data_IF_474037610461
#
_entry.id   IF_474037610461
#
_cell.length_a   1.000
_cell.length_b   1.000
_cell.length_c   1.000
_cell.angle_alpha   90.00
_cell.angle_beta   90.00
_cell.angle_gamma   90.00
#
_symmetry.space_group_name_H-M   'P 1'
#
loop_
_entity.id
_entity.type
_entity.pdbx_description
1 polymer ?
#
# COMPACT_ATOMS: atom_id res chain seq x y z
N UNK A 1 -90.52 52.21 -48.11
CA UNK A 1 -90.19 52.82 -47.14
C UNK A 1 -90.03 51.92 -45.89
N UNK A 2 -88.76 51.52 -44.95
CA UNK A 2 -88.27 50.47 -44.05
C UNK A 2 -86.95 50.57 -43.89
N UNK A 3 -86.71 51.45 -42.84
CA UNK A 3 -85.17 51.91 -42.70
C UNK A 3 -83.97 50.48 -41.95
N UNK A 4 -82.69 51.22 -43.10
CA UNK A 4 -81.54 50.94 -42.03
C UNK A 4 -80.99 49.86 -41.04
N UNK A 5 -79.94 49.36 -41.02
CA UNK A 5 -78.48 49.05 -40.42
C UNK A 5 -78.87 48.38 -39.68
N UNK A 6 -77.67 47.24 -39.76
CA UNK A 6 -77.10 46.13 -39.19
C UNK A 6 -75.57 47.19 -38.73
N UNK A 7 -75.36 47.62 -37.57
CA UNK A 7 -74.33 48.12 -36.87
C UNK A 7 -73.22 47.14 -36.45
N UNK A 8 -72.07 46.67 -37.27
CA UNK A 8 -71.12 45.94 -36.59
C UNK A 8 -70.64 46.01 -35.71
N UNK A 9 -70.77 46.31 -34.31
CA UNK A 9 -69.90 46.21 -33.03
C UNK A 9 -69.33 44.94 -32.45
N UNK A 10 -68.16 45.07 -33.25
CA UNK A 10 -67.18 44.31 -32.38
C UNK A 10 -65.90 45.04 -32.88
N UNK A 11 -65.53 45.80 -32.04
CA UNK A 11 -64.01 46.97 -31.79
C UNK A 11 -62.72 45.68 -32.11
N UNK A 12 -62.12 46.25 -33.03
CA UNK A 12 -60.69 45.29 -33.43
C UNK A 12 -60.19 45.06 -32.30
N UNK A 13 -60.27 46.46 -31.11
CA UNK A 13 -59.25 46.18 -29.94
C UNK A 13 -59.98 45.08 -28.97
N UNK A 14 -60.90 44.77 -29.31
CA UNK A 14 -61.92 44.20 -27.92
C UNK A 14 -61.45 42.66 -28.44
N UNK A 15 -60.91 42.26 -30.32
CA UNK A 15 -60.79 40.76 -30.69
C UNK A 15 -59.43 40.54 -30.55
N UNK A 16 -58.30 41.30 -30.17
CA UNK A 16 -57.11 41.62 -30.24
C UNK A 16 -56.38 41.64 -28.93
N UNK A 17 -57.32 42.01 -27.63
CA UNK A 17 -57.37 41.84 -26.42
C UNK A 17 -57.79 40.39 -26.12
N UNK A 18 -58.62 39.62 -27.08
CA UNK A 18 -59.09 38.42 -26.64
C UNK A 18 -58.07 37.22 -27.15
N UNK A 19 -57.44 37.87 -27.93
CA UNK A 19 -56.24 36.88 -28.94
C UNK A 19 -55.00 36.91 -27.85
N UNK A 20 -54.92 38.14 -27.68
CA UNK A 20 -53.89 38.23 -26.44
C UNK A 20 -53.83 37.44 -25.42
N UNK A 21 -54.92 37.18 -24.79
CA UNK A 21 -55.54 36.90 -22.87
C UNK A 21 -54.91 35.16 -23.70
N UNK A 22 -55.99 34.97 -24.75
CA UNK A 22 -55.73 33.45 -25.31
C UNK A 22 -53.66 32.75 -25.80
N UNK A 23 -53.78 33.49 -26.24
CA UNK A 23 -51.88 33.24 -26.57
C UNK A 23 -51.29 33.28 -25.41
N UNK A 24 -51.58 34.07 -24.22
CA UNK A 24 -50.83 34.19 -23.10
C UNK A 24 -51.03 33.14 -22.20
N UNK A 25 -52.85 32.61 -22.23
CA UNK A 25 -53.04 31.35 -21.65
C UNK A 25 -52.88 29.61 -21.80
N UNK A 26 -52.49 30.09 -23.59
CA UNK A 26 -52.18 29.14 -24.17
C UNK A 26 -50.79 28.36 -23.82
N UNK A 27 -49.84 29.66 -23.65
CA UNK A 27 -48.34 29.95 -24.22
C UNK A 27 -48.50 29.50 -22.57
N UNK A 28 -49.34 29.71 -21.32
CA UNK A 28 -48.75 29.25 -19.50
C UNK A 28 -49.67 27.78 -19.42
N UNK A 29 -50.68 27.34 -20.62
CA UNK A 29 -50.43 25.43 -20.77
C UNK A 29 -50.02 25.02 -21.33
N UNK A 30 -49.00 25.49 -22.33
CA UNK A 30 -47.82 24.53 -23.47
C UNK A 30 -46.47 24.79 -22.02
N UNK A 31 -46.03 26.08 -21.71
CA UNK A 31 -45.07 25.62 -20.65
C UNK A 31 -45.58 24.96 -19.59
N UNK A 32 -47.10 25.38 -19.18
CA UNK A 32 -47.68 24.06 -17.90
C UNK A 32 -47.40 22.63 -18.05
N UNK A 33 -47.59 22.94 -19.47
CA UNK A 33 -48.13 20.92 -19.93
C UNK A 33 -46.48 20.57 -20.46
N UNK A 34 -45.70 21.38 -21.02
CA UNK A 34 -43.93 21.37 -20.90
C UNK A 34 -43.31 20.84 -19.50
N UNK A 35 -43.72 21.45 -18.40
CA UNK A 35 -42.95 21.34 -17.15
C UNK A 35 -44.27 20.09 -16.43
N UNK A 36 -45.60 19.95 -17.03
CA UNK A 36 -45.86 18.84 -16.54
C UNK A 36 -45.68 17.79 -17.10
N UNK A 37 -45.17 18.06 -18.63
CA UNK A 37 -44.69 16.85 -19.31
C UNK A 37 -42.95 16.36 -18.63
N UNK A 38 -42.21 17.12 -18.23
CA UNK A 38 -41.22 17.31 -17.56
C UNK A 38 -41.49 16.75 -16.83
N UNK A 39 -41.98 16.67 -15.78
CA UNK A 39 -42.64 15.93 -14.75
C UNK A 39 -43.36 14.51 -14.60
N UNK A 40 -43.58 14.54 -15.95
CA UNK A 40 -44.73 13.32 -16.14
C UNK A 40 -43.48 11.92 -16.93
N UNK A 41 -43.36 12.88 -17.60
CA UNK A 41 -41.14 11.36 -17.60
C UNK A 41 -41.15 11.95 -16.22
N UNK A 42 -41.26 11.35 -15.58
CA UNK A 42 -40.66 11.17 -14.22
C UNK A 42 -39.31 10.52 -14.22
N UNK A 43 -38.47 10.95 -14.00
CA UNK A 43 -37.05 9.77 -14.16
C UNK A 43 -37.38 8.71 -13.30
N UNK A 44 -37.25 7.81 -13.48
CA UNK A 44 -36.77 6.79 -12.74
C UNK A 44 -36.53 7.12 -11.03
N UNK A 45 -36.80 6.61 -10.28
CA UNK A 45 -36.36 7.31 -8.67
C UNK A 45 -34.63 7.18 -8.53
N UNK A 46 -33.82 6.62 -9.11
CA UNK A 46 -32.63 6.54 -9.70
C UNK A 46 -32.21 7.80 -10.35
N UNK A 47 -32.58 8.47 -11.43
CA UNK A 47 -32.26 9.66 -12.03
C UNK A 47 -33.00 10.94 -10.83
N UNK A 48 -33.58 10.81 -10.44
CA UNK A 48 -33.96 12.24 -9.65
C UNK A 48 -32.71 11.90 -8.24
N UNK A 49 -32.15 11.09 -7.75
CA UNK A 49 -31.31 10.59 -6.72
C UNK A 49 -29.84 10.78 -7.57
N UNK A 50 -29.66 10.97 -8.73
CA UNK A 50 -28.98 11.40 -9.90
C UNK A 50 -28.86 12.96 -9.45
N UNK A 51 -30.00 13.48 -10.04
CA UNK A 51 -29.92 14.84 -10.14
C UNK A 51 -29.61 15.53 -8.77
N UNK A 52 -30.11 14.56 -7.35
CA UNK A 52 -29.90 15.21 -6.36
C UNK A 52 -28.71 15.21 -5.73
N UNK A 53 -28.33 13.94 -5.81
CA UNK A 53 -26.63 13.71 -5.63
C UNK A 53 -25.11 14.94 -6.55
N UNK A 54 -25.85 15.07 -7.84
CA UNK A 54 -25.08 15.78 -8.86
C UNK A 54 -25.48 17.78 -8.80
N UNK A 55 -26.63 18.36 -7.77
CA UNK A 55 -26.87 19.37 -7.51
C UNK A 55 -26.06 20.00 -6.86
N UNK A 56 -25.09 21.26 -7.27
CA UNK A 56 -24.02 21.61 -6.28
C UNK A 56 -24.48 22.45 -5.62
N UNK A 57 -26.02 23.10 -5.43
CA UNK A 57 -26.38 23.68 -4.46
C UNK A 57 -27.00 23.08 -3.44
N UNK A 58 -27.60 22.00 -3.53
CA UNK A 58 -28.12 20.83 -2.34
C UNK A 58 -27.04 20.61 -1.42
N UNK A 59 -27.74 20.80 -0.07
CA UNK A 59 -27.08 20.61 1.42
C UNK A 59 -25.89 19.18 1.09
N UNK A 60 -24.98 19.09 1.96
CA UNK A 60 -24.26 17.71 2.11
C UNK A 60 -25.12 16.86 2.21
N UNK A 61 -25.74 16.79 3.52
CA UNK A 61 -26.09 15.70 3.89
C UNK A 61 -27.66 15.05 3.02
N UNK A 62 -28.27 16.17 1.98
CA UNK A 62 -29.33 15.11 0.71
C UNK A 62 -28.21 14.87 -0.64
N UNK A 63 -26.98 15.28 -0.66
CA UNK A 63 -26.08 14.58 -1.57
C UNK A 63 -25.94 13.12 -1.18
N UNK A 64 -25.51 12.84 0.25
CA UNK A 64 -24.67 11.77 0.84
C UNK A 64 -25.79 10.57 0.85
N UNK A 65 -27.48 11.06 1.42
CA UNK A 65 -28.68 9.92 0.99
C UNK A 65 -28.35 9.81 -0.12
N UNK A 66 -28.58 10.37 -1.33
CA UNK A 66 -28.53 10.03 -2.38
C UNK A 66 -27.32 8.91 -2.59
N UNK A 67 -26.45 9.19 -2.55
CA UNK A 67 -24.90 8.47 -2.65
C UNK A 67 -25.52 6.78 -1.97
N UNK A 68 -26.01 7.26 -0.61
CA UNK A 68 -25.92 5.92 -0.41
C UNK A 68 -27.32 5.06 -0.90
N UNK A 69 -28.76 5.40 -1.24
CA UNK A 69 -29.02 5.12 -1.95
C UNK A 69 -29.21 4.71 -3.02
N UNK A 70 -28.24 5.28 -3.82
CA UNK A 70 -27.91 4.90 -5.37
C UNK A 70 -27.06 3.56 -5.14
N UNK A 71 -25.76 3.77 -4.53
CA UNK A 71 -24.78 2.57 -4.24
C UNK A 71 -25.72 1.25 -3.93
N UNK A 72 -26.45 1.14 -2.77
CA UNK A 72 -27.47 0.18 -2.60
C UNK A 72 -28.61 -0.44 -3.26
N UNK A 73 -29.58 0.40 -3.63
CA UNK A 73 -30.51 0.07 -4.64
C UNK A 73 -30.00 0.13 -6.54
N UNK A 74 -29.18 0.92 -6.45
CA UNK A 74 -28.73 1.15 -7.83
C UNK A 74 -27.49 0.35 -8.60
N UNK A 75 -26.96 -0.69 -7.90
CA UNK A 75 -25.41 -0.54 -7.67
C UNK A 75 -24.89 -1.20 -8.98
N UNK A 76 -25.87 -1.86 -10.33
CA UNK A 76 -25.22 -2.35 -11.41
C UNK A 76 -25.09 -0.72 -12.44
N UNK A 77 -26.00 0.54 -12.23
CA UNK A 77 -26.09 1.23 -13.11
C UNK A 77 -25.93 2.57 -12.95
N UNK A 78 -25.52 2.65 -11.72
CA UNK A 78 -25.40 4.55 -11.16
C UNK A 78 -23.69 4.53 -10.59
N UNK A 79 -22.73 3.16 -10.57
CA UNK A 79 -21.61 3.34 -10.62
C UNK A 79 -20.53 4.39 -11.45
N UNK A 80 -20.97 4.56 -12.21
CA UNK A 80 -20.26 5.71 -13.11
C UNK A 80 -20.70 6.58 -13.02
N UNK A 81 -21.64 7.37 -12.44
CA UNK A 81 -22.13 8.60 -11.69
C UNK A 81 -21.57 8.42 -10.47
N UNK A 82 -21.56 7.70 -9.51
CA UNK A 82 -20.55 8.09 -8.58
C UNK A 82 -19.33 8.32 -8.52
N UNK A 83 -18.83 7.50 -9.82
CA UNK A 83 -17.10 7.55 -9.79
C UNK A 83 -16.58 9.29 -10.66
N UNK A 84 -17.89 9.75 -11.35
CA UNK A 84 -17.50 11.20 -12.02
C UNK A 84 -17.77 11.95 -10.60
N UNK A 85 -18.42 11.86 -9.33
CA UNK A 85 -18.29 12.99 -8.67
C UNK A 85 -16.90 12.56 -8.00
N UNK A 86 -16.78 10.95 -7.51
CA UNK A 86 -15.55 10.87 -6.97
C UNK A 86 -14.31 11.69 -7.30
N UNK A 87 -13.95 11.85 -8.72
CA UNK A 87 -13.04 12.42 -9.67
C UNK A 87 -13.35 13.81 -9.58
N UNK A 88 -14.76 14.41 -9.90
CA UNK A 88 -14.71 16.14 -10.10
C UNK A 88 -14.06 16.53 -9.26
N UNK A 89 -12.78 17.42 -9.47
CA UNK A 89 -12.59 18.52 -8.63
C UNK A 89 -13.18 19.53 -7.60
N UNK A 90 -14.39 19.73 -8.14
CA UNK A 90 -15.67 20.62 -7.60
C UNK A 90 -16.13 19.96 -6.59
N UNK A 91 -16.20 19.14 -6.49
CA UNK A 91 -16.94 18.15 -5.51
C UNK A 91 -16.11 18.08 -4.06
N UNK A 92 -17.36 18.47 -3.23
CA UNK A 92 -16.49 18.81 -1.44
C UNK A 92 -15.99 17.44 -0.95
N UNK A 93 -14.82 17.50 -0.51
CA UNK A 93 -14.22 16.26 -0.16
C UNK A 93 -14.40 15.10 0.33
N UNK A 94 -15.75 16.26 2.06
CA UNK A 94 -16.31 15.43 2.29
C UNK A 94 -17.47 14.19 1.60
N UNK A 95 -17.65 14.83 0.24
CA UNK A 95 -18.48 14.35 -0.21
C UNK A 95 -18.12 12.88 -1.25
N UNK A 96 -16.71 13.42 -1.46
CA UNK A 96 -15.77 11.91 -2.13
C UNK A 96 -15.55 11.40 -1.21
N UNK A 97 -14.90 11.47 -0.66
CA UNK A 97 -14.67 10.24 0.80
C UNK A 97 -15.66 9.57 1.08
N UNK A 98 -17.00 10.03 1.35
CA UNK A 98 -18.25 9.31 1.49
C UNK A 98 -19.05 8.37 0.07
N UNK A 99 -18.98 9.23 -1.03
CA UNK A 99 -18.94 8.18 -2.59
C UNK A 99 -17.67 7.21 -2.88
N UNK A 100 -16.48 7.58 -1.98
CA UNK A 100 -15.59 6.30 -2.29
C UNK A 100 -15.95 5.31 -0.93
N UNK A 101 -16.03 5.19 0.17
CA UNK A 101 -16.89 4.32 1.02
C UNK A 101 -18.32 3.98 0.35
N UNK A 102 -19.14 4.28 -0.39
CA UNK A 102 -19.91 3.62 -1.04
C UNK A 102 -19.69 2.72 -2.43
N UNK A 103 -18.79 3.33 -3.22
CA UNK A 103 -18.75 2.50 -4.18
C UNK A 103 -17.75 1.04 -3.74
N UNK A 104 -16.87 1.60 -2.92
CA UNK A 104 -15.89 0.18 -1.79
C UNK A 104 -17.22 -0.81 -2.02
N UNK A 105 -17.77 -0.30 -0.97
CA UNK A 105 -19.10 -1.87 -0.87
C UNK A 105 -20.13 -2.13 -1.73
N UNK A 106 -20.06 -1.36 -3.14
CA UNK A 106 -20.51 -1.67 -4.46
C UNK A 106 -20.37 -3.44 -4.90
N UNK A 107 -20.83 -4.19 -5.86
CA UNK A 107 -20.61 -5.57 -6.02
C UNK A 107 -21.04 -4.80 -7.83
N UNK A 108 -20.47 -4.01 -8.50
CA UNK A 108 -20.20 -4.09 -9.91
C UNK A 108 -19.39 -4.23 -10.47
N UNK A 109 -18.69 -5.17 -11.01
CA UNK A 109 -17.52 -5.51 -12.11
C UNK A 109 -17.11 -4.82 -12.49
N UNK A 110 -17.65 -3.59 -13.14
CA UNK A 110 -17.74 -2.94 -14.08
C UNK A 110 -16.84 -1.63 -14.20
N UNK A 111 -16.83 -1.31 -12.31
CA UNK A 111 -15.98 -0.51 -11.53
C UNK A 111 -14.63 0.09 -11.72
N UNK A 112 -13.97 -1.37 -11.80
CA UNK A 112 -12.68 -1.57 -11.55
C UNK A 112 -11.31 -0.86 -12.97
N UNK A 113 -12.42 -1.37 -14.36
CA UNK A 113 -11.15 -0.75 -15.10
C UNK A 113 -11.55 0.94 -14.93
N UNK A 114 -12.82 1.41 -14.40
CA UNK A 114 -12.48 3.26 -14.44
C UNK A 114 -11.80 3.61 -13.67
N UNK A 115 -11.70 2.70 -12.16
CA UNK A 115 -10.74 3.39 -11.18
C UNK A 115 -9.53 3.31 -11.33
N UNK A 116 -9.00 2.20 -12.43
CA UNK A 116 -7.78 1.75 -12.73
C UNK A 116 -7.44 2.78 -13.52
N UNK A 117 -8.39 3.22 -14.56
CA UNK A 117 -7.91 4.47 -15.73
C UNK A 117 -7.74 5.63 -14.98
N UNK A 118 -8.30 5.77 -13.98
CA UNK A 118 -7.87 7.38 -13.37
C UNK A 118 -6.79 7.09 -12.47
N UNK A 119 -6.32 5.73 -12.18
CA UNK A 119 -5.04 5.90 -11.15
C UNK A 119 -3.43 5.64 -12.57
N UNK A 120 -4.03 5.44 -13.79
CA UNK A 120 -2.90 5.23 -15.20
C UNK A 120 -2.39 6.62 -15.71
N UNK A 121 -4.24 7.48 -14.93
CA UNK A 121 -3.99 9.06 -15.73
C UNK A 121 -2.69 10.21 -15.43
N UNK A 122 -1.71 10.05 -16.16
CA UNK A 122 -0.57 11.15 -15.57
C UNK A 122 -0.73 12.13 -16.11
N UNK A 123 -1.69 12.56 -16.57
CA UNK A 123 -2.29 14.27 -16.21
C UNK A 123 -3.28 14.37 -15.49
N UNK A 124 -3.98 13.55 -14.67
CA UNK A 124 -4.40 13.65 -13.97
C UNK A 124 -4.04 14.19 -12.18
N UNK A 125 -4.28 14.57 -11.54
CA UNK A 125 -3.85 15.58 -10.42
C UNK A 125 -3.48 13.98 -9.25
N UNK A 126 -2.71 14.42 -9.08
CA UNK A 126 -2.13 12.89 -7.86
C UNK A 126 -2.41 12.64 -7.39
N UNK A 127 -3.64 13.29 -6.70
CA UNK A 127 -4.84 13.03 -5.32
C UNK A 127 -5.75 12.06 -6.27
N UNK A 128 -6.38 12.26 -7.06
CA UNK A 128 -7.31 11.57 -8.46
C UNK A 128 -6.69 10.11 -8.04
N UNK A 129 -5.49 10.18 -9.00
CA UNK A 129 -4.74 8.76 -9.07
C UNK A 129 -4.50 7.82 -8.04
N UNK A 130 -4.11 8.23 -6.60
CA UNK A 130 -4.14 8.13 -5.52
C UNK A 130 -5.67 7.33 -5.13
N UNK A 131 -6.29 8.43 -5.48
CA UNK A 131 -7.80 7.87 -4.51
C UNK A 131 -8.47 6.63 -5.69
N UNK A 132 -7.98 6.79 -6.96
CA UNK A 132 -8.86 5.71 -8.07
C UNK A 132 -7.77 4.20 -7.37
N UNK A 133 -6.76 4.33 -7.41
CA UNK A 133 -5.83 3.19 -7.37
C UNK A 133 -6.39 2.80 -5.45
N UNK A 134 -5.98 3.46 -4.93
CA UNK A 134 -6.90 2.84 -3.05
C UNK A 134 -7.86 2.72 -3.14
N UNK A 135 -9.07 3.26 -4.24
CA UNK A 135 -10.51 3.14 -4.36
C UNK A 135 -10.38 1.70 -4.77
N UNK A 136 -9.93 1.32 -6.08
CA UNK A 136 -9.17 0.07 -6.54
C UNK A 136 -9.31 -0.89 -6.21
N UNK A 137 -7.85 -1.13 -4.92
CA UNK A 137 -7.36 -2.10 -4.07
C UNK A 137 -8.28 -2.32 -3.44
N UNK A 138 -9.07 -1.21 -2.62
CA UNK A 138 -10.46 -1.90 -1.71
C UNK A 138 -11.37 -2.57 -2.02
N UNK A 139 -11.74 -2.52 -3.40
CA UNK A 139 -12.60 -2.96 -4.10
C UNK A 139 -12.15 -4.18 -5.36
N UNK A 140 -11.10 -4.51 -6.21
CA UNK A 140 -10.95 -5.54 -6.75
C UNK A 140 -9.20 -5.59 -6.35
N UNK A 141 -8.52 -5.73 -4.96
CA UNK A 141 -7.31 -5.84 -4.92
C UNK A 141 -6.41 -6.54 -5.71
N UNK A 142 -6.86 -7.62 -6.63
CA UNK A 142 -6.12 -8.28 -7.72
C UNK A 142 -5.77 -7.33 -8.68
N UNK A 143 -6.91 -6.91 -9.83
CA UNK A 143 -6.86 -5.88 -10.56
C UNK A 143 -5.90 -4.35 -9.87
N UNK A 144 -6.06 -4.43 -8.84
CA UNK A 144 -5.13 -2.98 -8.55
C UNK A 144 -3.69 -3.34 -8.65
N UNK A 145 -3.58 -4.51 -8.01
CA UNK A 145 -1.94 -5.10 -7.76
C UNK A 145 -1.28 -5.23 -8.97
N UNK A 146 -1.91 -5.87 -9.79
CA UNK A 146 -1.51 -5.90 -11.32
C UNK A 146 -0.81 -4.51 -12.03
N UNK A 147 -1.89 -3.62 -11.92
CA UNK A 147 -1.69 -1.97 -11.88
C UNK A 147 -0.94 -1.14 -11.16
N UNK A 148 -0.72 -1.47 -9.72
CA UNK A 148 0.35 -1.08 -8.85
C UNK A 148 1.73 -1.69 -9.23
N UNK A 149 1.99 -2.80 -9.59
CA UNK A 149 3.42 -3.03 -10.15
C UNK A 149 3.92 -2.70 -11.27
N UNK A 150 2.92 -1.87 -12.20
CA UNK A 150 2.96 -1.33 -13.32
C UNK A 150 2.97 -0.28 -13.44
N UNK A 151 2.83 0.72 -12.46
CA UNK A 151 3.30 1.81 -11.69
C UNK A 151 4.17 2.39 -11.27
N UNK A 152 4.79 1.28 -10.44
CA UNK A 152 5.99 1.37 -9.39
C UNK A 152 7.19 0.73 -10.28
N UNK A 153 7.04 -0.09 -11.36
CA UNK A 153 7.72 -0.65 -12.50
C UNK A 153 8.10 0.83 -13.70
N UNK A 154 7.34 1.43 -13.96
CA UNK A 154 7.63 2.68 -14.71
C UNK A 154 8.35 3.77 -14.34
N UNK A 155 9.50 4.18 -14.65
CA UNK A 155 10.59 5.31 -14.39
C UNK A 155 10.37 6.51 -14.83
N UNK A 156 9.39 6.65 -15.54
CA UNK A 156 8.87 7.80 -16.33
C UNK A 156 7.47 8.65 -15.59
N UNK A 157 7.07 7.42 -14.69
CA UNK A 157 6.12 7.78 -13.86
C UNK A 157 6.45 9.13 -12.56
N UNK A 158 5.58 9.91 -12.44
CA UNK A 158 5.98 10.70 -10.70
C UNK A 158 6.11 10.10 -10.04
N UNK A 159 7.46 10.29 -9.43
CA UNK A 159 8.24 9.61 -8.65
C UNK A 159 7.74 9.20 -7.00
N UNK A 160 6.74 10.79 -6.65
CA UNK A 160 5.50 10.40 -5.56
C UNK A 160 4.40 9.59 -5.25
N UNK A 161 4.21 9.49 -6.77
CA UNK A 161 2.93 8.46 -6.81
C UNK A 161 3.32 7.17 -6.85
N UNK A 162 4.69 6.41 -7.74
CA UNK A 162 5.56 5.55 -7.54
C UNK A 162 5.89 4.90 -6.22
N UNK A 163 5.80 6.12 -4.82
CA UNK A 163 6.15 5.69 -3.77
C UNK A 163 4.65 5.33 -3.02
N UNK A 164 3.96 5.84 -3.65
CA UNK A 164 2.56 5.50 -2.88
C UNK A 164 2.06 4.20 -3.15
N UNK A 165 2.10 4.13 -4.21
CA UNK A 165 2.14 2.56 -5.23
C UNK A 165 2.73 1.55 -4.43
N UNK A 166 4.09 1.56 -4.54
CA UNK A 166 4.64 0.44 -3.90
C UNK A 166 4.57 0.48 -2.86
N UNK A 167 4.10 1.24 -1.50
CA UNK A 167 3.28 0.60 -0.60
C UNK A 167 2.47 -0.46 -0.46
N UNK A 168 2.06 -0.94 -1.77
CA UNK A 168 0.83 -1.68 -1.89
C UNK A 168 1.63 -3.43 -2.23
N UNK A 169 2.77 -3.06 -2.64
CA UNK A 169 3.70 -4.09 -2.87
C UNK A 169 3.31 -5.22 -1.82
N UNK A 170 3.49 -4.43 -0.10
CA UNK A 170 3.71 -5.91 0.70
C UNK A 170 2.64 -6.84 0.96
N UNK A 171 1.48 -6.22 0.24
CA UNK A 171 -0.13 -6.94 0.67
C UNK A 171 0.11 -8.24 -0.48
N UNK A 172 1.30 -8.45 -1.43
CA UNK A 172 1.33 -9.48 -2.36
C UNK A 172 2.88 -9.57 -2.65
N UNK A 173 3.37 -9.77 -1.38
CA UNK A 173 4.81 -9.92 -1.48
C UNK A 173 5.04 -11.70 -1.68
N UNK A 174 4.55 -12.79 -1.66
CA UNK A 174 4.78 -13.58 -2.26
C UNK A 174 4.56 -14.18 -3.78
N UNK A 175 4.02 -12.76 -4.25
CA UNK A 175 3.44 -12.64 -5.90
C UNK A 175 5.19 -12.78 -6.60
N UNK A 176 5.77 -13.58 -7.87
CA UNK A 176 6.75 -13.51 -8.13
C UNK A 176 6.93 -12.41 -9.22
N UNK A 177 5.62 -11.83 -9.68
CA UNK A 177 6.03 -10.71 -10.17
C UNK A 177 6.16 -9.40 -9.79
N UNK A 178 5.45 -9.27 -8.31
CA UNK A 178 5.93 -8.41 -6.96
C UNK A 178 7.32 -8.08 -6.67
N UNK A 179 7.59 -9.62 -6.57
CA UNK A 179 9.18 -9.61 -6.35
C UNK A 179 10.47 -9.24 -7.28
N UNK A 180 9.73 -9.29 -8.25
CA UNK A 180 10.64 -9.32 -9.81
C UNK A 180 11.11 -7.61 -10.04
N UNK A 181 9.44 -6.92 -9.27
CA UNK A 181 9.97 -5.74 -9.87
C UNK A 181 10.67 -4.82 -8.42
N UNK A 182 10.39 -5.52 -7.33
CA UNK A 182 11.37 -5.20 -6.14
C UNK A 182 12.69 -5.13 -6.40
N UNK A 183 12.65 -6.19 -6.65
CA UNK A 183 14.46 -6.63 -7.24
C UNK A 183 14.98 -5.65 -8.43
N UNK A 184 14.04 -5.31 -9.36
CA UNK A 184 14.23 -4.28 -10.62
C UNK A 184 15.05 -3.24 -9.81
N UNK A 185 13.75 -2.74 -9.01
CA UNK A 185 14.11 -1.50 -8.04
C UNK A 185 15.65 -1.40 -7.27
N UNK A 186 15.64 -2.28 -6.18
CA UNK A 186 16.30 -2.52 -5.68
C UNK A 186 17.81 -2.63 -6.22
N UNK A 187 18.23 -3.36 -7.27
CA UNK A 187 19.17 -2.99 -8.25
C UNK A 187 19.30 -2.07 -8.46
N UNK A 188 18.90 -0.98 -9.35
CA UNK A 188 18.68 0.23 -9.99
C UNK A 188 18.87 0.84 -8.91
N UNK A 189 20.37 1.39 -9.00
CA UNK A 189 21.08 2.14 -8.25
C UNK A 189 20.85 4.07 -8.40
N UNK A 190 20.30 4.04 -9.44
CA UNK A 190 19.46 5.25 -10.19
C UNK A 190 17.75 5.46 -9.66
N UNK A 191 17.28 4.57 -9.15
CA UNK A 191 16.40 4.56 -8.37
C UNK A 191 16.97 5.24 -7.14
N UNK A 192 15.55 6.15 -6.17
CA UNK A 192 15.92 6.91 -5.45
C UNK A 192 15.43 6.07 -3.94
N UNK A 193 16.25 6.71 -3.05
CA UNK A 193 16.82 6.13 -1.99
C UNK A 193 15.58 5.49 -1.07
N UNK A 194 14.78 6.25 -1.17
CA UNK A 194 12.84 6.03 -0.60
C UNK A 194 12.29 5.02 -1.28
N UNK A 195 12.30 4.94 -2.68
CA UNK A 195 11.76 4.05 -3.46
C UNK A 195 12.65 2.68 -3.03
N UNK A 196 13.63 2.10 -3.01
CA UNK A 196 14.50 0.87 -2.72
C UNK A 196 14.21 1.09 -1.71
N UNK A 197 13.72 2.04 -0.33
CA UNK A 197 13.64 1.22 0.92
C UNK A 197 12.30 0.95 1.10
N UNK A 198 11.43 1.34 0.08
CA UNK A 198 9.69 0.73 0.38
C UNK A 198 9.80 -0.47 0.09
N UNK A 199 10.29 -1.18 -0.94
CA UNK A 199 10.10 -2.33 -1.55
C UNK A 199 11.23 -3.70 -0.47
N UNK A 200 12.00 -3.08 0.22
CA UNK A 200 12.98 -4.02 1.07
C UNK A 200 12.18 -5.11 1.53
N UNK A 201 10.72 -4.68 2.22
CA UNK A 201 9.89 -5.93 2.77
C UNK A 201 9.28 -6.69 1.99
N UNK A 202 9.18 -6.36 0.91
CA UNK A 202 9.25 -7.48 -0.45
C UNK A 202 9.39 -8.44 -0.79
N UNK A 203 11.04 -8.03 0.16
CA UNK A 203 12.47 -8.76 -0.67
C UNK A 203 12.61 -9.35 0.60
N UNK A 204 12.21 -9.29 1.76
CA UNK A 204 12.40 -10.44 2.89
C UNK A 204 11.80 -11.75 2.79
N UNK A 205 10.48 -11.75 2.08
CA UNK A 205 9.54 -12.53 1.63
C UNK A 205 9.65 -13.10 0.11
N UNK A 206 10.78 -12.93 -0.78
CA UNK A 206 10.61 -13.45 -1.58
C UNK A 206 10.79 -14.76 -2.20
N UNK A 207 10.66 -15.38 -2.73
CA UNK A 207 11.12 -16.86 -3.39
C UNK A 207 12.55 -16.85 -4.29
N UNK A 208 13.01 -15.73 -4.98
CA UNK A 208 13.88 -15.13 -4.92
C UNK A 208 15.20 -14.78 -3.73
N UNK A 209 15.00 -15.49 -2.58
CA UNK A 209 15.66 -14.95 -1.12
C UNK A 209 16.62 -14.84 -1.71
N UNK A 210 17.37 -15.63 -2.00
CA UNK A 210 18.87 -15.77 -2.66
C UNK A 210 19.57 -14.37 -2.89
N UNK A 211 18.65 -13.99 -4.16
CA UNK A 211 19.22 -12.84 -5.19
C UNK A 211 19.04 -11.73 -4.11
N UNK A 212 18.01 -11.74 -3.38
CA UNK A 212 17.22 -10.60 -2.58
C UNK A 212 18.47 -10.40 -1.57
N UNK A 213 19.39 -10.95 -1.00
CA UNK A 213 20.14 -11.46 0.00
C UNK A 213 21.38 -10.79 -0.43
N UNK A 214 21.93 -11.61 -1.82
CA UNK A 214 23.03 -10.80 -2.61
C UNK A 214 22.88 -9.11 -2.80
N UNK A 215 21.76 -8.71 -3.43
CA UNK A 215 21.67 -7.63 -3.50
C UNK A 215 21.63 -6.74 -2.09
N UNK A 216 20.71 -7.11 -1.02
CA UNK A 216 21.14 -6.36 0.50
C UNK A 216 22.55 -6.44 0.43
N UNK A 217 23.05 -7.36 0.66
CA UNK A 217 24.83 -7.77 0.70
C UNK A 217 25.29 -6.23 0.28
N UNK A 218 24.98 -6.26 -1.24
CA UNK A 218 25.55 -5.35 -2.41
C UNK A 218 25.45 -4.15 -2.01
N UNK A 219 24.16 -3.66 -0.99
CA UNK A 219 23.97 -2.25 -0.93
C UNK A 219 24.53 -1.83 0.50
N UNK A 220 24.80 -2.84 1.62
CA UNK A 220 25.68 -2.63 2.50
C UNK A 220 27.00 -2.54 2.48
N UNK A 221 27.41 -3.06 1.70
CA UNK A 221 29.25 -3.08 1.61
C UNK A 221 29.21 -1.87 0.39
N UNK A 222 28.28 -1.18 -0.30
CA UNK A 222 28.78 -0.29 -1.08
C UNK A 222 29.02 1.05 -0.42
N UNK A 223 30.02 1.84 -0.44
CA UNK A 223 30.59 2.60 0.43
C UNK A 223 29.73 4.14 -0.04
N UNK A 224 29.45 4.01 -1.65
CA UNK A 224 28.49 5.28 -2.11
C UNK A 224 27.00 4.80 -1.58
N UNK A 225 26.90 4.34 -1.00
CA UNK A 225 25.06 3.87 -0.59
C UNK A 225 25.22 4.88 0.72
N UNK A 226 23.90 5.68 1.09
CA UNK A 226 24.23 6.08 1.92
C UNK A 226 24.15 5.83 3.52
N UNK A 227 24.46 6.35 4.54
CA UNK A 227 24.79 5.29 5.74
C UNK A 227 23.30 5.25 6.06
N UNK A 228 22.49 6.25 6.23
CA UNK A 228 20.80 6.13 6.41
C UNK A 228 20.43 4.33 5.75
N UNK A 229 20.49 4.33 4.21
CA UNK A 229 20.04 2.90 3.68
C UNK A 229 20.82 1.87 4.25
N UNK A 230 22.02 1.95 4.17
CA UNK A 230 22.68 0.73 4.56
C UNK A 230 22.07 0.04 5.40
N UNK A 231 21.72 1.24 6.76
CA UNK A 231 21.97 0.79 8.56
C UNK A 231 20.34 0.00 8.18
N UNK A 232 19.32 0.65 7.02
CA UNK A 232 17.82 0.33 6.96
C UNK A 232 18.32 -1.28 6.83
N UNK A 233 19.20 -1.31 5.92
CA UNK A 233 19.12 -2.62 4.84
C UNK A 233 19.74 -3.81 5.90
N UNK A 234 20.72 -3.17 6.65
CA UNK A 234 21.05 -3.94 7.82
C UNK A 234 20.08 -4.49 8.78
N UNK A 235 19.19 -3.56 9.08
CA UNK A 235 18.04 -4.09 9.94
C UNK A 235 17.02 -4.87 9.39
N UNK A 236 16.68 -5.39 8.48
CA UNK A 236 16.16 -5.57 7.63
C UNK A 236 16.45 -7.43 7.12
N UNK A 237 17.92 -7.13 7.51
CA UNK A 237 18.92 -8.80 7.13
C UNK A 237 18.70 -9.22 8.41
N UNK A 238 18.90 -8.47 9.50
CA UNK A 238 18.60 -9.08 11.00
C UNK A 238 17.90 -10.27 11.20
N UNK A 239 16.90 -10.34 10.82
CA UNK A 239 15.63 -11.21 10.72
C UNK A 239 15.63 -12.36 9.70
N UNK A 240 16.28 -12.26 8.55
CA UNK A 240 16.66 -13.09 7.85
C UNK A 240 17.57 -14.45 8.75
N UNK A 241 17.18 -15.85 8.79
CA UNK A 241 18.06 -16.74 8.95
C UNK A 241 19.32 -17.02 8.44
N UNK A 242 19.74 -16.17 7.44
CA UNK A 242 20.93 -16.18 6.84
C UNK A 242 22.20 -16.00 7.16
N UNK A 243 23.48 -16.79 7.44
CA UNK A 243 24.53 -16.29 7.68
C UNK A 243 25.20 -15.32 6.91
N UNK A 244 25.17 -15.16 5.81
CA UNK A 244 25.41 -13.63 5.12
C UNK A 244 25.26 -12.77 6.06
N UNK A 245 24.10 -12.28 6.98
CA UNK A 245 24.65 -11.16 7.51
C UNK A 245 25.86 -11.03 8.14
N UNK A 246 25.95 -11.79 8.81
CA UNK A 246 27.46 -12.36 9.94
C UNK A 246 28.79 -12.06 9.18
N UNK A 247 28.72 -12.69 7.51
CA UNK A 247 29.79 -12.56 6.66
C UNK A 247 29.83 -11.02 5.97
N UNK A 248 28.54 -10.61 6.04
CA UNK A 248 28.16 -9.09 5.79
C UNK A 248 28.82 -8.13 6.40
N UNK A 249 28.59 -7.99 7.84
CA UNK A 249 29.19 -7.15 9.33
C UNK A 249 30.51 -7.45 9.21
N UNK A 250 30.95 -8.68 8.98
CA UNK A 250 32.61 -9.10 9.28
C UNK A 250 33.22 -8.40 8.02
N UNK A 251 32.88 -8.16 6.82
CA UNK A 251 33.20 -7.13 6.09
C UNK A 251 33.29 -5.92 5.88
N UNK A 252 32.52 -5.16 6.75
CA UNK A 252 32.69 -4.10 7.28
C UNK A 252 33.32 -3.85 8.23
N UNK A 253 33.70 -4.91 9.66
CA UNK A 253 34.85 -4.46 10.35
C UNK A 253 35.67 -4.60 9.96
N UNK A 254 36.73 -5.43 8.40
CA UNK A 254 37.67 -5.59 7.76
C UNK A 254 38.15 -4.50 7.20
N UNK A 255 36.92 -3.42 6.58
CA UNK A 255 36.99 -2.34 5.66
C UNK A 255 38.01 -1.30 6.26
N UNK A 256 39.10 -0.84 6.08
CA UNK A 256 39.80 0.02 7.08
C UNK A 256 39.29 1.47 6.32
N UNK A 257 38.28 1.79 5.33
CA UNK A 257 37.86 3.17 4.88
C UNK A 257 36.82 3.10 5.75
N UNK A 258 36.24 2.16 6.19
CA UNK A 258 34.59 2.09 6.01
C UNK A 258 34.38 3.17 7.63
N UNK A 259 33.50 4.17 7.24
CA UNK A 259 32.89 5.11 8.61
C UNK A 259 32.89 4.19 10.06
N UNK A 260 33.59 4.67 10.69
CA UNK A 260 33.68 4.41 12.38
C UNK A 260 32.15 3.96 12.77
N UNK A 261 30.90 4.67 12.53
CA UNK A 261 29.67 4.61 12.99
C UNK A 261 29.12 3.47 12.47
N UNK A 262 29.67 2.88 10.96
CA UNK A 262 28.56 1.79 10.51
C UNK A 262 29.69 0.70 11.12
N UNK A 263 31.03 1.06 11.56
CA UNK A 263 31.65 -0.29 12.02
C UNK A 263 30.83 -0.31 13.81
N UNK A 264 30.83 0.72 14.22
CA UNK A 264 29.79 0.26 15.75
C UNK A 264 28.57 -0.58 15.17
N UNK A 265 27.89 0.11 14.72
CA UNK A 265 26.94 -0.49 13.92
C UNK A 265 26.79 -2.12 13.58
N UNK A 266 27.32 -2.47 13.11
CA UNK A 266 28.26 -3.46 12.73
C UNK A 266 28.57 -4.65 13.84
N UNK A 267 29.49 -4.36 15.16
CA UNK A 267 29.70 -4.50 16.32
C UNK A 267 28.53 -5.15 17.22
N UNK A 268 27.72 -4.04 17.22
CA UNK A 268 26.46 -3.83 17.84
C UNK A 268 25.02 -4.95 17.51
N UNK A 269 25.38 -4.98 16.36
CA UNK A 269 24.40 -6.23 15.53
C UNK A 269 24.93 -7.69 16.02
N UNK A 270 26.57 -7.52 15.23
CA UNK A 270 26.98 -8.98 15.88
C UNK A 270 27.10 -9.34 17.09
N UNK A 271 26.62 -8.13 18.65
CA UNK A 271 26.59 -8.88 19.74
C UNK A 271 25.31 -9.13 20.18
N UNK A 272 24.14 -9.14 19.52
CA UNK A 272 22.72 -9.75 18.92
C UNK A 272 22.74 -10.55 19.30
N UNK A 273 24.16 -11.28 18.35
CA UNK A 273 23.86 -13.07 17.59
C UNK A 273 25.36 -13.68 18.50
N UNK A 274 26.04 -13.05 19.11
CA UNK A 274 27.31 -13.88 19.72
C UNK A 274 27.36 -15.39 20.42
N UNK A 275 26.44 -16.01 20.28
CA UNK A 275 26.14 -17.65 20.50
C UNK A 275 27.12 -18.15 19.33
N UNK A 276 26.61 -17.06 17.62
CA UNK A 276 26.94 -18.15 16.64
C UNK A 276 28.00 -17.73 15.85
N UNK A 277 29.07 -16.73 16.78
CA UNK A 277 30.10 -16.32 16.26
C UNK A 277 31.57 -16.80 16.41
N UNK A 278 31.36 -17.84 17.43
CA UNK A 278 32.71 -18.65 17.76
C UNK A 278 33.68 -19.07 16.71
N UNK A 279 33.39 -19.17 15.51
CA UNK A 279 34.30 -19.55 14.18
C UNK A 279 34.83 -18.42 14.15
N UNK A 280 34.46 -16.72 14.36
CA UNK A 280 34.91 -15.72 14.14
C UNK A 280 35.99 -15.08 14.84
N UNK A 281 36.11 -15.84 16.00
CA UNK A 281 37.44 -15.06 17.39
C UNK A 281 38.55 -15.36 16.48
N UNK A 282 39.29 -15.56 15.64
CA UNK A 282 40.14 -15.57 15.33
C UNK A 282 40.46 -14.02 14.74
N UNK A 283 39.49 -14.08 14.05
CA UNK A 283 39.32 -12.68 12.80
C UNK A 283 39.43 -11.66 13.55
N UNK A 284 38.33 -11.44 14.79
CA UNK A 284 38.03 -10.37 15.45
C UNK A 284 39.47 -9.97 16.59
N UNK A 285 39.98 -11.00 16.77
CA UNK A 285 41.03 -10.83 17.52
C UNK A 285 42.11 -10.01 16.34
N UNK A 286 42.38 -10.19 15.62
CA UNK A 286 43.11 -9.41 14.33
C UNK A 286 42.64 -7.98 13.68
N UNK A 287 41.47 -7.82 14.16
CA UNK A 287 40.59 -6.48 13.86
C UNK A 287 40.92 -5.82 14.83
N UNK A 288 40.98 -6.24 16.41
CA UNK A 288 41.15 -5.71 17.37
C UNK A 288 42.70 -5.47 17.65
N UNK A 289 43.47 -5.66 16.80
CA UNK A 289 45.10 -6.04 17.08
C UNK A 289 45.49 -4.92 16.18
N UNK A 290 44.61 -4.68 15.06
CA UNK A 290 45.33 -3.81 13.66
C UNK A 290 44.25 -2.16 13.98
N UNK A 291 43.37 -2.29 15.26
CA UNK A 291 42.09 -1.01 14.62
C UNK A 291 43.16 0.12 15.61
N UNK A 292 43.20 1.05 15.36
CA UNK A 292 43.67 1.91 15.96
C UNK A 292 43.24 3.00 16.80
N UNK A 293 41.93 2.47 16.40
CA UNK A 293 40.69 3.77 17.62
C UNK A 293 40.75 3.04 18.71
N UNK A 294 40.71 3.51 19.56
CA UNK A 294 40.32 2.88 21.19
C UNK A 294 38.85 2.79 21.61
N UNK A 295 37.26 3.39 20.99
CA UNK A 295 36.70 3.13 21.12
C UNK A 295 36.12 1.80 20.08
N UNK A 296 36.66 1.76 18.65
CA UNK A 296 36.50 0.12 18.28
C UNK A 296 37.08 -0.97 18.55
N UNK A 297 38.39 -0.57 19.32
CA UNK A 297 39.48 -1.65 20.32
C UNK A 297 38.57 -2.08 21.52
N UNK A 298 37.41 -1.18 21.99
CA UNK A 298 37.02 -1.28 23.24
C UNK A 298 36.00 -2.16 23.03
N UNK A 299 34.90 -1.77 22.22
CA UNK A 299 34.06 -2.44 21.41
C UNK A 299 33.68 -3.91 21.27
N UNK A 300 35.42 -4.01 20.14
CA UNK A 300 35.45 -5.82 19.81
C UNK A 300 35.88 -6.25 20.98
N UNK A 301 36.59 -6.08 22.03
CA UNK A 301 37.19 -6.57 22.92
C UNK A 301 35.84 -6.94 23.84
N UNK A 302 34.64 -6.19 24.10
CA UNK A 302 33.53 -6.51 24.78
C UNK A 302 32.61 -7.33 23.98
N UNK A 303 32.72 -7.51 22.12
CA UNK A 303 31.86 -8.43 21.31
C UNK A 303 32.70 -10.13 21.16
N UNK A 304 33.93 -10.20 21.79
CA UNK A 304 34.87 -10.63 21.66
C UNK A 304 34.66 -11.73 23.16
N UNK A 305 34.24 -11.18 24.86
CA UNK A 305 33.87 -11.62 25.71
C UNK A 305 32.45 -12.38 25.96
N UNK A 306 31.90 -11.45 25.16
CA UNK A 306 30.56 -11.64 25.01
C UNK A 306 30.17 -12.79 24.39
N UNK A 307 30.94 -13.32 23.07
CA UNK A 307 31.39 -15.03 22.39
C UNK A 307 31.82 -15.59 23.22
N UNK A 308 33.15 -15.11 24.28
CA UNK A 308 33.61 -16.58 25.06
C UNK A 308 32.32 -16.84 26.34
N UNK A 309 32.06 -16.20 26.58
CA UNK A 309 30.93 -16.22 27.68
C UNK A 309 30.02 -16.95 27.25
N UNK A 310 28.72 -16.95 26.11
CA UNK A 310 28.02 -17.51 25.47
C UNK A 310 28.06 -18.77 25.33
N UNK A 311 29.66 -19.21 24.29
CA UNK A 311 30.01 -20.44 24.56
C UNK A 311 30.41 -21.25 25.65
N UNK A 312 31.07 -20.85 26.54
CA UNK A 312 31.01 -21.55 27.64
C UNK A 312 29.91 -22.01 28.66
N UNK A 313 28.40 -21.32 28.75
CA UNK A 313 27.21 -21.79 29.36
C UNK A 313 26.78 -22.77 28.01
N UNK A 314 26.92 -22.74 26.59
CA UNK A 314 26.48 -24.18 25.99
C UNK A 314 27.52 -25.01 26.15
N UNK A 315 28.39 -24.74 27.10
CA UNK A 315 28.96 -26.33 26.84
C UNK A 315 28.76 -26.52 28.17
N UNK A 316 28.79 -26.51 29.13
CA UNK A 316 28.56 -26.62 30.86
C UNK A 316 26.75 -27.11 30.68
N UNK A 317 25.89 -26.84 29.49
CA UNK A 317 24.90 -27.36 29.45
C UNK A 317 24.22 -28.36 29.01
N UNK A 318 25.73 -28.48 27.82
CA UNK A 318 25.60 -29.63 27.19
C UNK A 318 25.89 -31.04 28.17
N UNK A 319 27.39 -30.63 29.08
CA UNK A 319 27.58 -31.51 29.79
C UNK A 319 26.76 -32.11 30.55
N UNK A 320 26.14 -31.14 31.17
CA UNK A 320 25.02 -31.29 32.40
C UNK A 320 23.89 -32.30 31.76
N UNK A 321 23.51 -32.48 30.51
CA UNK A 321 22.39 -33.08 29.65
C UNK A 321 23.21 -34.31 29.77
N UNK A 322 24.28 -34.50 29.15
CA UNK A 322 24.89 -35.59 28.97
C UNK A 322 25.37 -36.74 30.23
N UNK A 323 25.25 -35.84 31.54
CA UNK A 323 25.36 -36.90 32.46
C UNK A 323 23.90 -37.34 32.68
N UNK A 324 22.88 -36.38 32.61
CA UNK A 324 21.49 -36.47 33.20
C UNK A 324 21.09 -37.99 32.02
N UNK A 325 21.74 -37.79 30.91
CA UNK A 325 21.45 -38.99 30.21
C UNK A 325 22.01 -40.39 30.29
N UNK A 326 23.13 -40.14 30.83
CA UNK A 326 24.05 -41.19 31.48
C UNK A 326 23.67 -42.09 32.49
N UNK A 327 22.70 -41.30 33.54
CA UNK A 327 22.27 -41.78 34.38
C UNK A 327 20.70 -42.25 34.45
N UNK A 328 20.11 -42.02 33.63
CA UNK A 328 18.91 -42.17 33.08
C UNK A 328 19.06 -43.65 32.46
N UNK A 329 20.29 -44.29 31.50
CA UNK A 329 20.70 -45.20 30.93
C UNK A 329 21.15 -46.43 32.19
N UNK A 330 21.81 -45.82 33.11
CA UNK A 330 22.12 -46.74 34.71
C UNK A 330 21.50 -46.76 34.96
N UNK A 331 20.32 -46.35 35.55
CA UNK A 331 18.75 -46.54 35.46
C UNK A 331 18.30 -47.18 34.91
N UNK A 332 18.05 -47.83 34.06
CA UNK A 332 17.07 -48.55 32.69
C UNK A 332 17.75 -50.02 32.97
N UNK A 333 19.28 -50.12 32.95
CA UNK A 333 20.20 -51.17 32.84
C UNK A 333 19.97 -52.40 34.07
N UNK A 334 19.83 -51.24 35.58
CA UNK A 334 19.72 -52.08 36.47
C UNK A 334 18.22 -52.78 36.67
N UNK A 335 17.14 -52.01 36.37
CA UNK A 335 15.86 -52.36 36.54
C UNK A 335 15.55 -53.68 35.89
N UNK A 336 16.37 -54.11 33.76
CA UNK A 336 16.08 -55.25 33.55
C UNK A 336 16.79 -55.81 34.06
N UNK A 337 17.93 -55.77 34.90
CA UNK A 337 18.38 -56.80 35.31
C UNK A 337 17.89 -57.65 36.93
N UNK A 338 17.41 -57.26 37.22
CA UNK A 338 16.21 -57.63 38.68
C UNK A 338 14.96 -58.56 38.07
N UNK A 339 14.54 -58.55 36.37
CA UNK A 339 13.50 -58.88 36.21
C UNK A 339 13.63 -60.09 35.44
N UNK A 340 15.04 -60.14 35.18
CA UNK A 340 14.94 -61.72 34.92
C UNK A 340 15.70 -62.33 36.19
N UNK A 341 15.69 -62.50 37.20
CA UNK A 341 15.89 -63.40 38.39
C UNK A 341 14.66 -63.90 39.03
N UNK A 342 13.34 -63.47 38.26
CA UNK A 342 12.15 -63.87 38.45
C UNK A 342 11.34 -64.49 37.45
N UNK A 343 12.14 -65.35 37.05
CA UNK A 343 10.97 -66.30 35.92
C UNK A 343 11.78 -67.62 36.34
#
# INVERSE_FOLDING_TARGET
MIPTTIVSVYNSETIDNLMSTLRKTFFFCLVGMALICALAVAGTDEAQLIYALKNPDAVLEDRIKAADKLGSQYENTAGPELLNILFDTKAPRSLQTYIQDVVIKMKNPHLTDKLLKEADNIEANPYMREMGLYTAWKYDPDAALMQVRKIVGDSYDQLAFRMIAATYLIHDADNLETQEVAIKIMRDKSEPTELRRIVLPVLERSEYYEEALQLMKTAVTDPNESSSFRRMVIERMKDSKSSLLTETLMTILQDKNEKKDMKLLAIHTLKENAKTLKSQLPTLMKIKETTDTPLLKSEIQTLIEEILTATKTQTEVKDDWALLDTAMKEKTSTHSSQSKRTA
#
